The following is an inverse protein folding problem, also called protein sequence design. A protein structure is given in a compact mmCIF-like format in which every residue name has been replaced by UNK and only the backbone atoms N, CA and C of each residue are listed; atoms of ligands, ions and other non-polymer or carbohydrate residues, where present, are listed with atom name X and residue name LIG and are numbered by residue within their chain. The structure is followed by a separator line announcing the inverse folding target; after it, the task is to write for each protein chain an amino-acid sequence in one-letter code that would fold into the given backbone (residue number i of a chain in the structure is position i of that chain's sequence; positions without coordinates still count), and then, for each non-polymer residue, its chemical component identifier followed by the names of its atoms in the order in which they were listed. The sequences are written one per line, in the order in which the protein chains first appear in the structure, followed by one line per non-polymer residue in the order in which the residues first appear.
data_IF_095537640883
#
_entry.id   IF_095537640883
#
_cell.length_a   1.000
_cell.length_b   1.000
_cell.length_c   1.000
_cell.angle_alpha   90.00
_cell.angle_beta   90.00
_cell.angle_gamma   90.00
#
_symmetry.space_group_name_H-M   'P 1'
#
loop_
_entity.id
_entity.type
_entity.pdbx_description
1 polymer ?
#
# COMPACT_ATOMS: atom_id res chain seq x y z
N UNK A 1 11.47 3.47 17.23
CA UNK A 1 11.02 3.65 15.58
C UNK A 1 10.19 4.56 16.60
N UNK A 2 10.17 5.93 14.56
CA UNK A 2 9.56 7.04 15.53
C UNK A 2 7.66 7.26 15.88
N UNK A 3 7.08 6.09 15.09
CA UNK A 3 5.80 5.73 15.17
C UNK A 3 5.46 5.43 17.04
N UNK A 4 6.39 4.59 17.40
CA UNK A 4 6.21 4.08 18.78
C UNK A 4 6.70 5.45 19.43
N UNK A 5 7.26 5.92 19.29
CA UNK A 5 8.00 7.36 20.02
C UNK A 5 6.56 8.39 19.43
N UNK A 6 6.19 8.80 19.17
CA UNK A 6 4.92 9.23 18.73
C UNK A 6 3.70 8.82 19.33
N UNK A 7 3.66 7.48 19.16
CA UNK A 7 2.69 6.86 19.87
C UNK A 7 2.52 7.22 21.57
N UNK A 8 4.21 6.68 22.12
CA UNK A 8 4.13 7.10 23.93
C UNK A 8 3.91 8.76 24.01
N UNK A 9 4.77 9.40 23.05
CA UNK A 9 4.48 10.85 24.18
C UNK A 9 3.54 11.50 23.74
N UNK A 10 2.49 11.37 22.56
CA UNK A 10 1.69 11.65 22.27
C UNK A 10 0.19 11.16 21.34
N UNK A 11 -0.23 10.75 22.11
CA UNK A 11 -0.72 9.17 21.87
C UNK A 11 -2.33 10.01 20.94
N UNK A 12 -2.93 10.87 21.59
CA UNK A 12 -4.15 12.41 20.98
C UNK A 12 -3.63 12.43 19.24
N UNK A 13 -2.54 12.80 19.13
CA UNK A 13 -2.22 13.24 17.81
C UNK A 13 -1.90 12.63 16.47
N UNK A 14 -2.39 11.23 17.04
CA UNK A 14 -2.13 10.24 15.96
C UNK A 14 -3.50 8.88 15.91
N UNK A 15 -3.74 8.60 15.11
CA UNK A 15 -4.65 8.23 14.54
C UNK A 15 -4.40 6.20 13.95
N UNK A 16 -4.18 5.33 14.85
CA UNK A 16 -4.36 3.79 14.20
C UNK A 16 -5.26 3.43 13.71
N UNK A 17 -4.74 2.29 12.09
CA UNK A 17 -6.01 2.18 11.76
C UNK A 17 -5.50 0.67 11.03
N UNK A 18 -5.85 -0.66 11.40
CA UNK A 18 -5.65 -1.68 11.08
C UNK A 18 -6.54 -2.20 9.95
N UNK A 19 -5.83 -2.51 8.81
CA UNK A 19 -6.44 -2.81 7.67
C UNK A 19 -6.50 -3.99 7.37
N UNK A 20 -6.35 -5.15 8.50
CA UNK A 20 -6.55 -6.40 8.66
C UNK A 20 -7.75 -7.32 8.35
N UNK A 21 -8.17 -8.24 8.00
CA UNK A 21 -9.43 -8.78 8.60
C UNK A 21 -9.64 -8.55 10.03
N UNK A 22 -11.28 -8.93 10.58
CA UNK A 22 -11.58 -8.62 11.22
C UNK A 22 -11.00 -9.76 12.60
N UNK A 23 -10.96 -10.83 11.81
CA UNK A 23 -10.69 -12.00 12.54
C UNK A 23 -9.14 -12.01 13.05
N UNK A 24 -8.35 -11.02 12.10
CA UNK A 24 -6.75 -11.30 12.70
C UNK A 24 -6.52 -10.41 13.60
N UNK A 25 -7.13 -8.84 13.47
CA UNK A 25 -7.43 -7.79 14.63
C UNK A 25 -7.37 -8.33 15.89
N UNK A 26 -8.80 -9.34 15.97
CA UNK A 26 -8.96 -9.48 17.15
C UNK A 26 -8.28 -10.74 17.64
N UNK A 27 -7.46 -10.97 17.44
CA UNK A 27 -6.47 -12.03 17.62
C UNK A 27 -5.21 -11.21 18.27
N UNK A 28 -4.48 -9.66 18.29
CA UNK A 28 -3.78 -9.05 18.66
C UNK A 28 -3.87 -7.77 17.59
N UNK A 29 -4.07 -6.62 17.87
CA UNK A 29 -3.42 -5.58 17.47
C UNK A 29 -2.68 -4.35 17.92
N UNK A 30 -2.55 -3.50 17.52
CA UNK A 30 -1.67 -2.28 18.12
C UNK A 30 -2.48 -1.79 19.42
N UNK A 31 -2.11 -1.22 20.33
CA UNK A 31 -3.36 -0.33 20.92
C UNK A 31 -3.40 0.65 20.92
N UNK A 32 -5.31 1.25 20.92
CA UNK A 32 -5.78 2.15 20.00
C UNK A 32 -5.54 1.98 18.82
N UNK A 33 -5.47 0.88 18.30
CA UNK A 33 -6.05 1.18 16.62
C UNK A 33 -7.33 0.45 16.46
N UNK A 34 -7.27 0.62 15.65
CA UNK A 34 -9.65 0.84 15.10
C UNK A 34 -8.74 -0.27 13.96
N UNK A 35 -9.76 -1.31 14.00
CA UNK A 35 -10.21 -1.90 12.55
C UNK A 35 -11.10 -1.52 11.39
N UNK A 36 -10.57 -1.22 9.82
CA UNK A 36 -11.33 -1.08 8.83
C UNK A 36 -10.46 -1.95 7.90
N UNK A 37 -11.04 -3.27 7.65
CA UNK A 37 -10.47 -3.78 6.86
C UNK A 37 -10.27 -3.44 5.87
N UNK A 38 -9.01 -3.45 4.66
CA UNK A 38 -8.94 -3.00 3.58
C UNK A 38 -10.27 -2.64 2.25
N UNK A 39 -10.82 -3.66 2.32
CA UNK A 39 -12.01 -3.70 1.27
C UNK A 39 -13.14 -2.54 1.77
N UNK A 40 -12.83 -2.10 2.92
CA UNK A 40 -14.15 -1.91 3.86
C UNK A 40 -13.82 -0.09 3.80
N UNK A 41 -12.29 0.03 3.53
CA UNK A 41 -12.35 1.73 3.82
C UNK A 41 -12.63 2.39 3.15
N UNK A 42 -12.84 2.45 1.62
CA UNK A 42 -13.71 3.50 1.20
C UNK A 42 -14.85 3.66 1.52
N UNK A 43 -15.48 2.74 2.14
CA UNK A 43 -17.07 3.05 2.95
C UNK A 43 -16.96 3.82 4.04
N UNK A 44 -15.55 4.09 4.84
CA UNK A 44 -15.45 4.50 6.12
C UNK A 44 -14.66 5.26 5.91
N UNK A 45 -14.53 6.65 4.81
CA UNK A 45 -13.37 7.53 4.89
C UNK A 45 -14.12 8.25 5.44
N UNK A 46 -15.01 8.29 5.91
CA UNK A 46 -15.53 9.87 6.45
C UNK A 46 -15.23 9.58 8.38
N UNK A 47 -14.76 8.17 8.68
CA UNK A 47 -14.58 8.13 10.05
C UNK A 47 -12.86 8.68 9.90
N UNK A 48 -12.45 8.63 9.28
CA UNK A 48 -10.41 9.54 9.58
C UNK A 48 -10.60 10.58 9.72
N UNK A 49 -9.96 10.98 10.65
CA UNK A 49 -9.70 12.22 11.10
C UNK A 49 -9.16 12.88 10.20
N UNK A 50 -9.29 14.35 10.39
CA UNK A 50 -8.68 15.48 9.80
C UNK A 50 -7.01 16.36 10.43
N UNK A 51 -7.74 15.92 11.63
CA UNK A 51 -6.54 17.01 12.72
C UNK A 51 -5.59 16.21 13.41
N UNK A 52 -5.40 14.97 12.94
CA UNK A 52 -4.72 13.84 13.35
C UNK A 52 -3.63 13.09 12.48
N UNK A 53 -2.53 12.81 12.87
CA UNK A 53 -1.71 12.03 12.03
C UNK A 53 -2.21 10.55 11.85
N UNK A 54 -2.40 9.97 10.81
CA UNK A 54 -3.15 8.39 10.70
C UNK A 54 -2.32 7.22 10.31
N UNK A 55 -2.14 6.41 11.03
CA UNK A 55 -0.87 5.37 10.63
C UNK A 55 -1.85 4.22 9.90
N UNK A 56 -1.87 3.65 8.98
CA UNK A 56 -2.05 2.72 8.61
C UNK A 56 -1.39 1.39 8.67
N UNK A 57 -1.76 0.62 8.79
CA UNK A 57 -0.73 -0.74 9.08
C UNK A 57 -1.88 -2.16 8.37
N UNK A 58 -0.78 -2.75 8.00
CA UNK A 58 -1.62 -4.02 7.38
C UNK A 58 -0.74 -5.34 7.87
N UNK A 59 -0.80 -6.47 6.57
CA UNK A 59 0.18 -7.75 6.99
C UNK A 59 1.45 -7.18 7.05
N UNK A 60 1.91 -6.42 5.45
CA UNK A 60 3.12 -6.41 4.86
C UNK A 60 3.41 -5.19 5.05
N UNK A 61 2.74 -4.17 5.19
CA UNK A 61 2.79 -2.60 4.41
C UNK A 61 2.76 -2.45 2.98
N UNK A 62 1.97 -3.60 2.29
CA UNK A 62 1.68 -2.72 0.89
C UNK A 62 0.38 -2.61 0.24
N UNK A 63 -1.01 -3.39 1.63
CA UNK A 63 -2.12 -2.39 1.43
C UNK A 63 -2.49 -1.51 1.81
N UNK A 64 -1.54 -1.12 3.03
CA UNK A 64 -1.91 -0.51 3.71
C UNK A 64 -1.13 0.96 2.96
N UNK A 65 0.16 0.91 2.45
CA UNK A 65 1.03 1.89 1.64
C UNK A 65 -0.35 2.40 0.46
N UNK A 66 -1.27 1.44 -0.03
CA UNK A 66 -2.27 1.83 -1.70
C UNK A 66 -3.17 2.64 -0.50
N UNK A 67 -3.93 2.75 0.58
CA UNK A 67 -4.91 3.08 1.32
C UNK A 67 -4.33 4.58 2.13
N UNK A 68 -2.61 4.87 2.39
CA UNK A 68 -2.06 5.83 2.62
C UNK A 68 -2.26 7.24 1.47
N UNK A 69 -1.66 6.49 0.37
CA UNK A 69 -1.85 7.10 -0.88
C UNK A 69 -3.09 7.76 -1.00
N UNK A 70 -3.98 7.04 -1.24
CA UNK A 70 -5.16 7.31 -1.49
C UNK A 70 -5.89 8.02 -0.23
N UNK A 71 -5.75 7.92 1.28
CA UNK A 71 -6.23 9.03 1.64
C UNK A 71 -5.12 10.54 1.86
N UNK A 72 -3.92 10.16 1.34
CA UNK A 72 -3.59 12.02 0.94
C UNK A 72 -3.64 12.48 -0.17
N UNK A 73 -4.71 11.40 -1.01
CA UNK A 73 -5.26 12.76 -2.04
C UNK A 73 -6.36 13.36 -1.64
N UNK A 74 -6.98 12.70 -0.32
CA UNK A 74 -8.01 13.06 0.15
C UNK A 74 -7.94 14.10 0.85
N UNK A 75 -6.00 14.74 1.27
CA UNK A 75 -5.81 15.75 1.59
C UNK A 75 -5.91 15.14 3.41
N UNK A 76 -5.87 13.63 3.85
CA UNK A 76 -5.52 13.03 5.27
C UNK A 76 -3.85 13.63 5.02
N UNK A 77 -3.38 13.64 6.38
CA UNK A 77 -1.97 13.26 6.72
C UNK A 77 -2.33 11.84 7.32
N UNK A 78 -1.60 10.90 6.22
CA UNK A 78 -2.12 9.66 6.39
C UNK A 78 -0.58 8.98 6.04
N UNK A 79 0.36 8.19 6.54
CA UNK A 79 1.19 7.35 6.45
C UNK A 79 0.65 5.82 6.79
N UNK A 80 1.81 4.49 5.77
CA UNK A 80 1.83 3.51 5.96
C UNK A 80 2.99 3.29 6.65
N UNK A 81 2.75 1.87 7.98
CA UNK A 81 3.70 1.54 8.90
C UNK A 81 4.29 0.76 8.20
N UNK A 82 5.56 0.80 8.05
CA UNK A 82 6.23 0.30 7.29
C UNK A 82 6.53 -1.21 8.08
N UNK A 83 6.70 -2.25 7.33
CA UNK A 83 6.71 -4.02 7.28
C UNK A 83 5.17 -4.22 7.65
N UNK A 84 4.62 -3.39 7.99
CA UNK A 84 3.05 -3.82 8.46
C UNK A 84 2.96 -4.69 10.17
N UNK A 85 1.91 -5.69 10.15
CA UNK A 85 2.35 -6.40 11.40
C UNK A 85 3.72 -7.28 11.39
N UNK A 86 3.41 -8.01 10.34
CA UNK A 86 4.24 -9.16 10.04
C UNK A 86 5.91 -8.71 10.28
N UNK A 87 6.42 -7.78 9.33
CA UNK A 87 7.75 -7.49 9.08
C UNK A 87 7.66 -5.86 9.48
N UNK A 88 7.26 -5.05 10.33
CA UNK A 88 7.77 -4.34 10.85
C UNK A 88 7.51 -4.59 12.31
N UNK A 89 5.92 -4.59 12.82
CA UNK A 89 5.40 -4.50 14.30
C UNK A 89 6.20 -5.71 15.33
N UNK A 90 5.72 -7.27 14.27
CA UNK A 90 6.00 -9.08 15.40
C UNK A 90 7.49 -8.63 15.58
N UNK A 91 8.57 -7.79 14.61
CA UNK A 91 9.82 -8.27 14.79
C UNK A 91 10.75 -7.50 16.03
N UNK A 92 9.74 -6.26 16.31
CA UNK A 92 10.51 -5.30 17.88
C UNK A 92 10.71 -6.00 19.17
N UNK A 93 10.06 -7.13 18.67
CA UNK A 93 9.56 -7.98 20.15
C UNK A 93 9.50 -6.64 21.50
N UNK A 94 8.03 -5.87 21.21
CA UNK A 94 8.18 -4.87 21.81
C UNK A 94 7.20 -5.21 23.40
N UNK A 95 6.75 -6.47 23.41
CA UNK A 95 6.34 -7.04 25.15
C UNK A 95 4.41 -7.33 24.41
N UNK A 96 3.74 -7.78 25.24
CA UNK A 96 2.15 -8.08 24.91
C UNK A 96 1.83 -6.78 26.17
N UNK A 97 1.97 -5.56 26.16
CA UNK A 97 1.55 -4.40 26.28
C UNK A 97 1.66 -3.46 25.81
N UNK A 98 1.75 -3.68 24.30
CA UNK A 98 2.06 -3.03 22.83
C UNK A 98 0.43 -3.57 22.09
N UNK A 99 0.21 -4.60 22.51
CA UNK A 99 -1.50 -5.18 21.94
C UNK A 99 -2.34 -5.31 22.49
N UNK A 100 -3.21 -5.36 22.41
CA UNK A 100 -4.70 -5.73 22.67
C UNK A 100 -5.73 -6.32 21.88
N UNK A 101 -6.76 -6.88 22.99
CA UNK A 101 -7.71 -7.50 21.69
C UNK A 101 -8.90 -7.01 21.78
N UNK A 102 -9.20 -6.36 22.52
CA UNK A 102 -10.31 -5.18 22.90
C UNK A 102 -10.92 -4.56 21.48
N UNK A 103 -12.07 -4.65 20.74
CA UNK A 103 -11.87 -3.98 19.70
C UNK A 103 -12.39 -2.19 20.37
N UNK A 104 -11.97 -1.24 19.72
CA UNK A 104 -11.65 -0.01 19.49
C UNK A 104 -13.12 0.43 18.58
N UNK A 105 -13.46 1.44 19.00
CA UNK A 105 -14.99 1.99 18.42
C UNK A 105 -14.54 2.74 17.48
N UNK A 106 -14.99 3.01 16.25
CA UNK A 106 -14.70 3.75 15.35
C UNK A 106 -15.03 5.11 15.48
N UNK A 107 -14.31 6.14 15.22
CA UNK A 107 -15.33 7.60 15.17
C UNK A 107 -16.32 7.86 14.71
N UNK A 108 -16.87 8.96 15.18
CA UNK A 108 -17.82 9.26 14.81
C UNK A 108 -17.99 9.92 12.98
N UNK A 109 -18.63 9.80 11.77
CA UNK A 109 -18.49 10.00 10.38
C UNK A 109 -18.88 11.44 10.55
N UNK A 110 -17.77 12.10 9.80
CA UNK A 110 -18.03 13.67 9.25
C UNK A 110 -17.54 13.58 7.83
N UNK A 111 -19.08 14.20 7.25
CA UNK A 111 -18.57 14.16 5.71
C UNK A 111 -18.22 15.73 5.47
N UNK A 112 -16.97 15.22 4.55
CA UNK A 112 -16.18 16.32 4.38
C UNK A 112 -16.84 18.04 3.39
N UNK A 113 -16.64 18.70 3.44
CA UNK A 113 -17.04 19.71 2.65
C UNK A 113 -16.25 19.86 1.25
N UNK A 114 -16.68 19.40 0.53
CA UNK A 114 -15.58 18.94 -1.04
C UNK A 114 -16.02 20.06 -2.01
N UNK A 115 -15.77 20.78 -2.79
CA UNK A 115 -15.53 21.11 -4.11
C UNK A 115 -15.99 20.11 -5.14
N UNK A 116 -16.33 20.68 -6.10
CA UNK A 116 -16.67 19.61 -7.61
C UNK A 116 -15.56 18.60 -8.06
N UNK A 117 -14.48 19.24 -8.04
CA UNK A 117 -13.31 18.58 -8.09
C UNK A 117 -12.70 17.88 -7.02
N UNK A 118 -13.01 17.80 -5.95
CA UNK A 118 -12.89 17.20 -4.47
C UNK A 118 -13.91 16.06 -4.60
N UNK A 119 -15.11 16.45 -4.81
CA UNK A 119 -15.97 15.29 -4.89
C UNK A 119 -15.41 13.95 -6.21
N UNK A 120 -15.21 14.73 -7.02
CA UNK A 120 -14.32 13.51 -7.73
C UNK A 120 -13.41 12.52 -7.57
N UNK A 121 -12.92 12.93 -7.19
CA UNK A 121 -11.47 12.01 -6.13
C UNK A 121 -11.58 11.53 -5.08
N UNK A 122 -12.77 12.44 -4.51
CA UNK A 122 -13.22 11.91 -3.16
C UNK A 122 -14.50 9.85 -3.39
N UNK A 123 -15.39 10.47 -4.94
CA UNK A 123 -15.58 9.27 -5.27
C UNK A 123 -14.69 8.14 -6.10
N UNK A 124 -13.36 8.75 -6.69
CA UNK A 124 -13.01 7.66 -7.43
C UNK A 124 -11.86 7.32 -6.33
N UNK A 125 -11.63 7.42 -4.86
CA UNK A 125 -10.82 7.04 -3.92
C UNK A 125 -11.69 6.01 -3.62
N UNK A 126 -13.26 6.32 -2.84
CA UNK A 126 -13.87 5.42 -2.70
C UNK A 126 -14.29 4.17 -3.48
N UNK A 127 -14.19 4.29 -4.82
CA UNK A 127 -14.91 3.27 -5.19
C UNK A 127 -13.70 2.00 -5.65
N UNK A 128 -12.22 3.01 -4.74
CA UNK A 128 -10.85 1.94 -5.21
C UNK A 128 -10.80 0.42 -4.59
N UNK A 129 -11.57 0.52 -3.04
CA UNK A 129 -11.51 -0.55 -2.53
C UNK A 129 -12.54 -1.77 -2.87
N UNK A 130 -12.26 -2.35 -3.81
CA UNK A 130 -13.05 -3.46 -4.12
C UNK A 130 -13.12 -4.70 -3.15
N UNK A 131 -14.13 -5.43 -2.89
CA UNK A 131 -14.24 -6.44 -1.85
C UNK A 131 -13.08 -7.82 -2.12
N UNK A 132 -12.79 -8.15 -3.46
CA UNK A 132 -12.43 -8.82 -3.61
C UNK A 132 -10.85 -9.10 -4.32
N UNK A 133 -10.19 -7.46 -4.03
CA UNK A 133 -9.16 -7.44 -4.94
C UNK A 133 -8.38 -6.77 -4.61
N UNK A 134 -7.11 -6.52 -3.84
CA UNK A 134 -6.14 -6.24 -2.98
C UNK A 134 -5.13 -5.42 -4.17
N UNK A 135 -5.37 -5.63 -5.64
CA UNK A 135 -4.07 -5.16 -6.53
C UNK A 135 -2.56 -5.28 -6.45
N UNK A 136 -2.63 -7.16 -5.79
CA UNK A 136 -1.31 -7.58 -5.71
C UNK A 136 -1.18 -8.59 -6.76
N UNK A 137 -0.04 -9.35 -7.23
CA UNK A 137 0.11 -10.51 -7.43
C UNK A 137 1.46 -11.55 -6.84
N UNK A 138 1.47 -12.30 -6.67
CA UNK A 138 2.22 -13.64 -6.39
C UNK A 138 3.75 -13.29 -7.33
N UNK A 139 4.91 -14.00 -7.07
CA UNK A 139 5.77 -13.56 -7.75
C UNK A 139 5.56 -14.56 -9.08
N UNK A 140 5.39 -15.80 -8.22
CA UNK A 140 5.23 -17.16 -9.50
C UNK A 140 4.35 -16.69 -11.08
N UNK A 141 3.07 -16.08 -10.40
CA UNK A 141 1.78 -15.96 -11.73
C UNK A 141 2.36 -14.38 -12.36
N UNK A 142 3.18 -13.42 -11.70
CA UNK A 142 3.75 -12.32 -12.44
C UNK A 142 4.86 -13.37 -13.47
N UNK A 143 5.70 -14.39 -13.01
CA UNK A 143 6.88 -15.41 -13.93
C UNK A 143 6.06 -15.45 -14.88
N UNK A 144 5.31 -16.66 -14.96
CA UNK A 144 4.25 -17.35 -15.78
C UNK A 144 3.71 -16.57 -16.77
N UNK A 145 3.60 -14.86 -16.57
CA UNK A 145 2.51 -14.08 -17.00
C UNK A 145 4.17 -13.25 -18.19
N UNK A 146 5.23 -13.09 -17.54
CA UNK A 146 6.70 -12.97 -18.39
C UNK A 146 6.60 -13.98 -19.14
N UNK A 147 6.70 -15.22 -19.25
CA UNK A 147 7.23 -15.86 -19.95
C UNK A 147 6.51 -16.87 -20.84
N UNK A 148 4.69 -16.62 -20.79
CA UNK A 148 3.89 -17.06 -21.51
C UNK A 148 3.42 -15.72 -22.60
N UNK A 149 2.76 -14.40 -22.27
CA UNK A 149 3.29 -12.72 -22.97
C UNK A 149 3.54 -11.88 -22.90
N UNK A 150 5.03 -12.00 -22.51
CA UNK A 150 5.45 -10.48 -22.60
C UNK A 150 4.90 -9.34 -22.82
N UNK A 151 4.72 -9.17 -24.25
CA UNK A 151 4.36 -8.03 -25.12
C UNK A 151 2.64 -7.52 -24.40
N UNK A 152 2.18 -8.80 -23.48
CA UNK A 152 0.61 -8.46 -23.18
C UNK A 152 0.55 -7.63 -22.19
N UNK A 153 1.85 -7.34 -21.54
CA UNK A 153 1.90 -6.65 -19.85
C UNK A 153 2.94 -6.01 -20.00
N UNK A 154 3.00 -4.91 -18.95
CA UNK A 154 4.35 -4.31 -18.46
C UNK A 154 4.84 -4.30 -17.30
N UNK A 155 5.97 -4.65 -17.27
CA UNK A 155 6.73 -4.92 -15.57
C UNK A 155 7.34 -3.58 -15.58
N UNK A 156 7.26 -2.89 -14.77
CA UNK A 156 7.69 -1.72 -14.29
C UNK A 156 8.76 -1.75 -12.73
N UNK A 157 9.97 -1.58 -13.14
CA UNK A 157 10.88 -1.28 -12.14
C UNK A 157 10.99 -0.15 -11.35
N UNK A 158 10.68 0.25 -10.20
CA UNK A 158 10.91 1.72 -9.91
C UNK A 158 12.37 1.82 -8.52
N UNK A 159 12.91 0.61 -8.65
CA UNK A 159 14.04 0.33 -7.09
C UNK A 159 14.98 1.52 -7.71
N UNK A 160 16.23 1.95 -7.39
CA UNK A 160 17.32 2.10 -7.88
C UNK A 160 18.00 1.93 -9.70
N UNK A 161 18.69 2.77 -10.53
CA UNK A 161 19.15 2.74 -11.71
C UNK A 161 20.35 1.28 -11.50
N UNK A 162 21.19 1.51 -10.08
CA UNK A 162 22.23 0.36 -9.82
C UNK A 162 21.51 -1.16 -9.57
N UNK A 163 20.10 -0.68 -8.83
CA UNK A 163 20.00 -2.32 -8.28
C UNK A 163 18.75 -2.52 -9.28
N UNK A 164 18.42 -1.94 -9.92
CA UNK A 164 17.91 -2.37 -11.41
C UNK A 164 19.02 -3.43 -12.41
N UNK A 165 19.93 -2.20 -12.49
CA UNK A 165 21.10 -3.26 -13.15
C UNK A 165 21.84 -4.18 -12.95
N UNK A 166 22.35 -4.22 -11.52
CA UNK A 166 22.19 -5.54 -10.62
C UNK A 166 21.81 -6.58 -10.94
N UNK A 167 19.80 -6.20 -11.27
CA UNK A 167 19.56 -7.65 -11.55
C UNK A 167 17.21 -7.18 -11.44
N UNK A 168 17.02 -7.84 -12.56
CA UNK A 168 15.79 -7.35 -12.39
C UNK A 168 15.06 -8.52 -13.31
N UNK A 169 13.62 -8.23 -13.19
CA UNK A 169 12.55 -9.22 -13.77
C UNK A 169 12.82 -8.87 -15.73
N UNK A 170 12.68 -10.03 -16.32
CA UNK A 170 13.01 -10.11 -17.59
C UNK A 170 12.27 -9.32 -18.38
N UNK A 171 12.74 -8.12 -19.07
CA UNK A 171 11.27 -7.23 -20.24
C UNK A 171 10.97 -5.66 -18.73
N UNK A 172 11.57 -6.01 -18.22
CA UNK A 172 11.10 -4.80 -16.87
C UNK A 172 11.90 -3.63 -17.61
N UNK A 173 10.89 -2.73 -17.62
CA UNK A 173 11.32 -1.43 -17.58
C UNK A 173 11.33 -0.18 -16.20
N UNK A 174 12.51 0.23 -16.53
CA UNK A 174 13.32 1.24 -15.25
C UNK A 174 12.89 2.64 -15.15
N UNK A 175 11.67 2.82 -14.39
CA UNK A 175 11.16 4.53 -13.92
C UNK A 175 11.82 4.20 -12.49
N UNK A 176 12.86 5.30 -11.78
CA UNK A 176 13.26 5.43 -10.57
C UNK A 176 11.88 6.20 -9.70
N UNK A 177 11.26 5.35 -8.75
CA UNK A 177 10.21 6.02 -7.61
C UNK A 177 10.03 7.65 -8.10
N UNK A 178 10.81 8.33 -7.55
CA UNK A 178 10.68 9.49 -7.76
C UNK A 178 10.50 10.40 -9.37
N UNK A 179 10.69 9.16 -10.03
CA UNK A 179 10.29 10.02 -11.37
C UNK A 179 9.00 9.50 -12.41
N UNK A 180 8.88 8.66 -11.29
CA UNK A 180 7.54 7.72 -11.68
C UNK A 180 6.71 8.95 -12.12
N UNK A 181 5.81 9.60 -11.48
CA UNK A 181 4.94 11.31 -11.79
C UNK A 181 5.29 11.89 -13.25
N UNK A 182 6.69 12.09 -13.33
CA UNK A 182 7.31 13.25 -14.36
C UNK A 182 7.16 12.28 -15.25
N UNK A 183 7.43 10.83 -15.57
CA UNK A 183 7.49 9.81 -17.26
C UNK A 183 5.96 8.92 -16.87
N UNK A 184 5.25 9.32 -16.48
CA UNK A 184 3.83 8.58 -16.29
C UNK A 184 3.03 8.35 -17.76
N UNK A 185 3.53 9.43 -18.50
CA UNK A 185 3.29 9.16 -20.16
C UNK A 185 3.88 8.10 -20.58
N UNK A 186 5.00 7.88 -20.39
CA UNK A 186 5.81 6.43 -20.88
C UNK A 186 5.44 4.85 -20.47
N UNK A 187 4.48 4.55 -19.17
CA UNK A 187 3.37 3.62 -18.92
C UNK A 187 2.75 3.71 -20.06
N UNK A 188 2.45 2.49 -20.40
CA UNK A 188 1.27 1.88 -21.54
C UNK A 188 -0.05 1.94 -20.67
N UNK A 189 -1.00 2.26 -21.04
CA UNK A 189 -2.40 2.33 -20.94
C UNK A 189 -3.50 1.76 -21.27
N UNK A 190 -3.21 0.58 -22.11
CA UNK A 190 -3.81 -0.41 -23.23
C UNK A 190 -3.22 -1.43 -22.39
N UNK A 191 -2.98 -1.78 -21.49
CA UNK A 191 -2.30 -3.29 -21.01
C UNK A 191 -2.27 -3.05 -19.36
N UNK A 192 -2.36 -4.05 -18.72
CA UNK A 192 -1.71 -4.08 -17.37
C UNK A 192 -0.18 -3.91 -17.18
N UNK A 193 -0.13 -3.12 -15.92
CA UNK A 193 0.86 -2.58 -15.43
C UNK A 193 1.27 -3.32 -14.16
N UNK A 194 2.78 -4.40 -14.24
CA UNK A 194 2.93 -4.42 -12.79
C UNK A 194 4.20 -4.07 -12.74
N UNK A 195 3.88 -3.60 -11.32
CA UNK A 195 4.89 -2.68 -10.32
C UNK A 195 5.51 -3.21 -9.22
N UNK A 196 7.10 -3.41 -9.58
CA UNK A 196 7.97 -3.48 -8.53
C UNK A 196 8.74 -2.70 -7.45
N UNK A 197 9.00 -2.91 -6.51
CA UNK A 197 9.75 -2.12 -5.86
C UNK A 197 10.71 -3.00 -5.22
N UNK A 198 11.58 -2.45 -3.36
CA UNK A 198 11.78 -3.72 -3.28
C UNK A 198 11.57 -4.64 -2.21
N UNK A 199 10.37 -3.94 -1.90
CA UNK A 199 9.58 -5.35 -0.45
C UNK A 199 8.30 -4.51 -0.40
N UNK A 200 7.36 -4.43 -1.93
CA UNK A 200 6.42 -3.95 -2.42
C UNK A 200 5.57 -2.93 -2.02
N UNK A 201 5.77 -2.05 -0.93
CA UNK A 201 5.38 -1.47 0.28
C UNK A 201 5.60 0.26 -1.13
N UNK A 202 6.84 0.84 -1.22
CA UNK A 202 6.49 1.57 -2.49
C UNK A 202 5.69 1.62 -3.94
N UNK A 203 5.55 0.22 -4.18
CA UNK A 203 5.14 0.25 -5.25
C UNK A 203 3.33 0.17 -4.94
N UNK A 204 2.69 -0.02 -3.97
CA UNK A 204 1.47 0.03 -3.50
C UNK A 204 1.18 1.45 -3.31
N UNK A 205 2.15 2.34 -2.74
CA UNK A 205 2.26 4.03 -2.91
C UNK A 205 1.86 4.68 -4.27
N UNK A 206 2.56 3.68 -5.36
CA UNK A 206 2.91 3.91 -6.89
C UNK A 206 1.54 3.70 -7.61
N UNK A 207 0.79 2.67 -7.14
CA UNK A 207 -0.17 1.62 -7.70
C UNK A 207 -1.65 2.47 -8.01
N UNK A 208 -1.19 3.02 -6.16
CA UNK A 208 -2.91 3.86 -6.00
C UNK A 208 -3.29 4.48 -6.87
N UNK A 209 -2.46 6.08 -7.11
CA UNK A 209 -2.60 7.01 -7.48
C UNK A 209 -3.05 6.53 -9.24
N UNK A 210 -2.02 5.93 -9.55
CA UNK A 210 -1.96 5.28 -11.27
C UNK A 210 -3.64 4.58 -11.50
N UNK A 211 -3.53 3.90 -10.51
CA UNK A 211 -5.40 2.87 -10.98
C UNK A 211 -6.42 3.95 -10.80
N UNK A 212 -6.59 5.38 -9.91
CA UNK A 212 -7.15 6.64 -10.14
C UNK A 212 -6.99 6.94 -11.59
N UNK A 213 -5.71 7.12 -11.87
CA UNK A 213 -5.50 7.75 -13.68
C UNK A 213 -6.12 6.75 -14.68
N UNK A 214 -6.89 5.72 -14.21
CA UNK A 214 -7.25 4.55 -15.13
C UNK A 214 -5.97 3.47 -15.89
N UNK A 215 -5.11 3.27 -14.97
CA UNK A 215 -4.04 2.26 -15.50
C UNK A 215 -4.57 1.14 -14.54
N UNK A 216 -4.60 -0.01 -15.34
CA UNK A 216 -4.50 -1.33 -14.95
C UNK A 216 -2.90 -1.72 -14.10
N UNK A 217 -2.73 -1.32 -13.28
CA UNK A 217 -2.00 -1.07 -12.35
C UNK A 217 -1.76 -2.25 -10.75
N UNK A 218 -0.76 -3.01 -10.27
CA UNK A 218 -0.95 -3.92 -10.23
C UNK A 218 0.71 -4.41 -9.53
N UNK A 219 0.58 -4.49 -8.03
CA UNK A 219 1.82 -4.59 -7.01
C UNK A 219 2.32 -5.72 -7.19
N UNK A 220 3.53 -5.85 -7.18
CA UNK A 220 4.21 -7.19 -6.96
C UNK A 220 4.51 -7.20 -5.58
N UNK A 221 4.02 -8.78 -4.93
CA UNK A 221 3.99 -9.00 -3.55
C UNK A 221 5.19 -9.26 -2.63
N UNK A 222 5.58 -8.35 -2.36
CA UNK A 222 6.84 -7.98 -1.20
C UNK A 222 8.25 -7.12 -2.39
N UNK A 223 7.49 -6.88 -3.87
CA UNK A 223 8.34 -6.72 -4.04
C UNK A 223 10.06 -7.54 -5.16
N UNK A 224 11.20 -7.13 -5.08
CA UNK A 224 12.13 -8.06 -5.16
C UNK A 224 12.38 -8.76 -4.09
N UNK A 225 11.85 -8.38 -2.82
CA UNK A 225 12.35 -9.44 -1.65
C UNK A 225 11.69 -10.63 -1.73
N UNK A 226 10.28 -10.31 -2.48
CA UNK A 226 9.46 -11.67 -2.61
C UNK A 226 9.85 -12.53 -4.01
N UNK A 227 10.24 -11.83 -4.92
CA UNK A 227 10.97 -12.27 -6.12
C UNK A 227 12.23 -13.02 -5.62
N UNK A 228 12.82 -12.63 -5.15
CA UNK A 228 14.27 -13.50 -4.73
C UNK A 228 13.91 -14.44 -3.61
N UNK A 229 13.22 -14.43 -2.71
CA UNK A 229 12.62 -15.46 -1.75
C UNK A 229 12.27 -16.71 -2.35
N UNK A 230 11.46 -16.43 -3.74
CA UNK A 230 10.75 -17.40 -4.46
C UNK A 230 12.09 -18.26 -5.55
N UNK A 231 13.21 -17.58 -5.37
CA UNK A 231 14.00 -18.27 -5.88
C UNK A 231 14.44 -17.81 -7.68
N UNK A 232 13.14 -16.50 -8.13
CA UNK A 232 12.84 -16.90 -9.72
C UNK A 232 14.11 -15.86 -10.29
N UNK A 233 14.01 -16.00 -11.54
CA UNK A 233 15.19 -15.61 -12.41
C UNK A 233 14.64 -14.47 -12.42
N UNK A 234 16.35 -13.63 -12.59
CA UNK A 234 16.56 -12.32 -13.02
C UNK A 234 17.75 -11.95 -14.03
N UNK A 235 17.62 -11.23 -14.87
CA UNK A 235 18.84 -10.87 -16.02
C UNK A 235 19.01 -9.10 -15.53
N UNK A 236 20.43 -9.21 -16.28
CA UNK A 236 21.52 -7.99 -15.57
C UNK A 236 21.66 -7.40 -16.78
N UNK A 237 21.72 -5.99 -17.45
CA UNK A 237 22.22 -5.11 -17.95
C UNK A 237 23.92 -5.34 -18.16
#
# INVERSE_FOLDING_TARGET
DAALELSEENPDAIFWVDLRSAEDYAKGHIVGAVNIPFAQLGANLEVLPSNKQIIMQCYSGQTSAQAAALAQMLGFNAVSFRGGMNFGWAPLELGEDTLEMDENPLPAAKSPSLDERGQIVWDAVKAYFPPEKNNIIAPADLLALVEDNPDAITVLDIRSADDYAAGHIETAKHIAFKQVGANIDQVPTNRPVYVTCYTGQTAGITIAPMRIMGYNAISLNRGMTGWDGAELPKVTD
#
